data_IF_879455842389
#
_entry.id   IF_879455842389
#
_cell.length_a   1.000
_cell.length_b   1.000
_cell.length_c   1.000
_cell.angle_alpha   90.00
_cell.angle_beta   90.00
_cell.angle_gamma   90.00
#
_symmetry.space_group_name_H-M   'P 1'
#
loop_
_entity.id
_entity.type
_entity.pdbx_description
1 polymer ?
#
# COMPACT_ATOMS: atom_id res chain seq x y z
N UNK A 1 9.99 15.93 7.17
CA UNK A 1 10.44 14.37 6.31
C UNK A 1 10.22 14.72 5.04
N UNK A 2 10.86 14.35 4.21
CA UNK A 2 10.79 14.41 2.74
C UNK A 2 10.40 13.16 1.71
N UNK A 3 10.25 11.78 2.83
CA UNK A 3 10.06 10.13 2.18
C UNK A 3 8.76 9.97 1.62
N UNK A 4 8.41 9.84 0.76
CA UNK A 4 7.38 9.25 -0.21
C UNK A 4 6.69 8.00 0.02
N UNK A 5 7.66 7.48 0.19
CA UNK A 5 7.52 5.92 0.18
C UNK A 5 7.11 4.91 1.44
N UNK A 6 6.03 4.34 1.44
CA UNK A 6 5.62 3.68 2.89
C UNK A 6 5.43 2.18 2.28
N UNK A 7 5.48 1.55 3.29
CA UNK A 7 4.59 0.29 3.61
C UNK A 7 3.56 0.24 4.25
N UNK A 8 2.08 -0.01 3.54
CA UNK A 8 1.08 -0.27 4.01
C UNK A 8 0.74 -1.73 4.35
N UNK A 9 0.57 -1.75 5.97
CA UNK A 9 0.84 -3.03 6.65
C UNK A 9 -0.63 -3.68 7.03
N UNK A 10 -0.48 -4.93 7.27
CA UNK A 10 -1.84 -5.64 8.07
C UNK A 10 -3.47 -5.48 7.11
N UNK A 11 -3.02 -5.86 5.50
CA UNK A 11 -4.00 -5.90 4.58
C UNK A 11 -4.33 -7.13 5.34
N UNK A 12 -5.74 -7.53 4.43
CA UNK A 12 -6.21 -9.02 4.49
C UNK A 12 -5.79 -9.73 3.37
N UNK A 13 -5.71 -10.99 3.70
CA UNK A 13 -4.26 -11.70 2.76
C UNK A 13 -5.55 -12.31 1.34
N UNK A 14 -6.69 -11.53 1.59
CA UNK A 14 -7.84 -12.08 0.32
C UNK A 14 -7.85 -11.07 -0.49
N UNK A 15 -7.32 -9.74 -0.23
CA UNK A 15 -7.58 -8.85 -1.00
C UNK A 15 -6.41 -9.01 -2.10
N UNK A 16 -6.65 -8.52 -3.89
CA UNK A 16 -6.25 -8.28 -4.79
C UNK A 16 -5.13 -6.94 -4.86
N UNK A 17 -4.09 -6.84 -6.26
CA UNK A 17 -3.41 -5.66 -6.30
C UNK A 17 -4.56 -4.90 -6.66
N UNK A 18 -5.32 -5.61 -7.59
CA UNK A 18 -6.82 -4.69 -8.15
C UNK A 18 -7.58 -4.06 -7.19
N UNK A 19 -8.03 -4.54 -6.10
CA UNK A 19 -8.87 -4.85 -4.92
C UNK A 19 -8.35 -3.80 -4.00
N UNK A 20 -7.20 -4.21 -4.17
CA UNK A 20 -6.42 -2.78 -3.08
C UNK A 20 -6.11 -1.52 -3.88
N UNK A 21 -5.85 -1.61 -5.07
CA UNK A 21 -6.06 -0.25 -6.08
C UNK A 21 -7.07 0.54 -5.97
N UNK A 22 -8.55 -0.27 -5.84
CA UNK A 22 -9.72 0.44 -6.46
C UNK A 22 -10.06 1.06 -5.00
N UNK A 23 -9.57 0.08 -3.87
CA UNK A 23 -9.97 1.14 -2.58
C UNK A 23 -9.35 2.20 -2.01
N UNK A 24 -8.27 2.41 -2.20
CA UNK A 24 -6.98 3.48 -2.37
C UNK A 24 -7.85 4.53 -3.47
N UNK A 25 -7.92 4.35 -4.65
CA UNK A 25 -8.67 5.58 -5.60
C UNK A 25 -9.59 5.88 -4.95
N UNK A 26 -10.69 5.46 -4.09
CA UNK A 26 -11.77 5.91 -3.96
C UNK A 26 -11.63 7.39 -3.48
N UNK A 27 -10.44 7.77 -2.82
CA UNK A 27 -10.11 9.34 -1.95
C UNK A 27 -8.52 9.68 -2.46
N UNK A 28 -7.42 8.69 -3.18
CA UNK A 28 -5.95 8.92 -3.58
C UNK A 28 -5.73 8.59 -5.03
N UNK A 29 -6.97 9.06 -5.89
CA UNK A 29 -6.61 8.91 -7.52
C UNK A 29 -5.79 9.42 -7.78
N UNK A 30 -4.54 9.22 -8.45
CA UNK A 30 -3.26 10.42 -8.85
C UNK A 30 -2.45 10.89 -8.30
N UNK A 31 -2.62 10.28 -6.34
CA UNK A 31 -2.25 10.85 -5.64
C UNK A 31 -0.75 9.75 -5.13
N UNK A 32 -0.69 8.89 -6.00
CA UNK A 32 0.45 7.75 -6.26
C UNK A 32 0.79 7.25 -7.46
N UNK A 33 2.23 7.15 -7.22
CA UNK A 33 2.65 6.66 -9.01
C UNK A 33 3.28 5.36 -8.86
N UNK A 34 3.02 4.77 -7.78
CA UNK A 34 3.59 3.63 -7.71
C UNK A 34 2.70 2.86 -6.59
N UNK A 35 2.21 1.43 -6.90
CA UNK A 35 1.60 0.51 -5.88
C UNK A 35 2.11 -1.21 -6.10
N UNK A 36 2.82 -1.93 -5.24
CA UNK A 36 2.79 -3.36 -5.27
C UNK A 36 2.61 -3.77 -4.11
N UNK A 37 1.34 -4.75 -3.84
CA UNK A 37 0.84 -5.75 -3.34
C UNK A 37 1.82 -7.32 -3.61
N UNK A 38 2.31 -7.62 -2.15
CA UNK A 38 3.54 -8.66 -2.43
C UNK A 38 2.51 -9.98 -2.03
N UNK A 39 2.59 -10.93 -3.74
CA UNK A 39 1.77 -12.37 -3.36
C UNK A 39 2.95 -13.41 -3.25
N UNK A 40 2.07 -14.19 -2.30
CA UNK A 40 2.64 -15.41 -2.47
C UNK A 40 1.87 -16.47 -3.33
N UNK A 41 3.18 -16.74 -4.06
CA UNK A 41 2.39 -17.61 -5.56
C UNK A 41 1.99 -19.09 -5.20
N UNK A 42 2.49 -19.45 -3.60
CA UNK A 42 2.15 -21.18 -3.41
C UNK A 42 0.53 -20.93 -2.52
N UNK A 43 0.93 -19.86 -2.08
CA UNK A 43 -0.56 -20.01 -0.92
C UNK A 43 -1.80 -19.03 -1.85
N UNK A 44 -1.48 -18.41 -3.08
CA UNK A 44 -2.62 -17.57 -3.83
C UNK A 44 -2.97 -16.37 -3.06
N UNK A 45 -2.23 -16.14 -1.98
CA UNK A 45 -2.76 -14.84 -1.41
C UNK A 45 -1.90 -13.81 -1.24
N UNK A 46 -1.91 -12.51 -0.44
CA UNK A 46 -0.90 -11.98 -0.07
C UNK A 46 -0.75 -11.90 1.01
N UNK A 47 0.98 -11.23 1.44
CA UNK A 47 1.77 -11.77 2.82
C UNK A 47 1.05 -10.58 3.54
N UNK A 48 0.16 -9.62 3.55
CA UNK A 48 0.16 -8.49 4.20
C UNK A 48 0.50 -7.28 4.05
N UNK A 49 0.76 -7.31 2.88
CA UNK A 49 1.49 -5.70 2.72
C UNK A 49 1.80 -5.31 1.78
N UNK A 50 1.76 -4.20 1.23
CA UNK A 50 2.30 -3.42 0.02
C UNK A 50 3.09 -2.07 -0.04
N UNK A 51 3.21 -2.09 -1.01
CA UNK A 51 4.24 -0.88 -0.90
C UNK A 51 3.93 0.20 -1.65
N UNK A 52 3.81 1.59 -1.54
CA UNK A 52 3.06 2.37 -2.23
C UNK A 52 4.14 3.90 -2.27
N UNK A 53 4.23 4.59 -3.81
CA UNK A 53 5.21 5.97 -3.67
C UNK A 53 4.20 7.18 -3.81
N UNK A 54 4.04 7.66 -2.55
CA UNK A 54 3.30 9.27 -2.84
C UNK A 54 3.81 9.96 -3.80
N UNK A 55 3.11 11.11 -4.50
CA UNK A 55 3.78 12.12 -5.12
C UNK A 55 4.29 13.11 -4.01
N UNK A 56 3.81 13.79 -2.68
CA UNK A 56 4.20 14.50 -2.22
C UNK A 56 3.35 13.95 -0.59
N UNK A 57 3.87 15.14 0.04
CA UNK A 57 3.56 14.66 1.85
C UNK A 57 1.88 15.11 2.25
N UNK A 58 1.47 16.13 1.41
CA UNK A 58 0.11 16.16 1.78
C UNK A 58 -0.97 14.91 1.23
N UNK A 59 -0.62 13.73 -0.05
CA UNK A 59 -1.17 12.73 -0.20
C UNK A 59 -0.93 12.14 1.23
N UNK A 60 -0.17 11.89 1.76
CA UNK A 60 0.46 10.99 2.77
C UNK A 60 -0.26 11.38 4.02
N UNK A 61 -0.20 12.85 4.26
CA UNK A 61 -0.99 13.11 5.72
C UNK A 61 -2.92 12.77 5.51
N UNK A 62 -3.50 12.96 3.91
CA UNK A 62 -4.82 12.81 3.74
C UNK A 62 -5.06 11.10 3.44
N UNK A 63 -3.83 10.51 3.70
CA UNK A 63 -4.06 8.69 3.65
C UNK A 63 -4.21 8.13 5.18
N UNK A 64 -3.48 8.61 5.73
CA UNK A 64 -2.95 8.59 7.31
C UNK A 64 -4.56 8.49 7.82
N UNK A 65 -4.83 9.79 7.65
CA UNK A 65 -6.42 10.14 8.10
C UNK A 65 -7.26 9.40 7.93
N UNK A 66 -7.63 9.46 6.63
CA UNK A 66 -8.33 8.49 5.93
C UNK A 66 -8.38 7.05 5.73
N UNK A 67 -6.93 6.16 5.95
CA UNK A 67 -7.06 4.74 5.58
C UNK A 67 -5.93 4.35 7.08
N UNK A 68 -5.22 5.19 7.96
CA UNK A 68 -4.54 4.55 9.19
C UNK A 68 -5.79 4.36 9.93
N UNK A 69 -5.38 3.58 10.78
CA UNK A 69 -6.23 3.07 11.83
C UNK A 69 -7.81 2.72 11.98
N UNK A 70 -8.18 2.99 10.54
CA UNK A 70 -9.54 1.91 10.16
C UNK A 70 -9.56 0.76 9.61
N UNK A 71 -10.28 -0.29 9.56
CA UNK A 71 -10.91 -1.67 9.36
C UNK A 71 -11.00 -1.56 7.76
N UNK A 72 -10.54 -2.29 7.40
CA UNK A 72 -10.64 -2.77 5.76
C UNK A 72 -12.00 -2.97 5.39
N UNK A 73 -12.44 -2.42 4.49
CA UNK A 73 -14.29 -2.54 4.31
C UNK A 73 -14.54 -4.29 3.97
N UNK A 74 -13.68 -4.68 3.41
CA UNK A 74 -13.70 -6.03 2.72
C UNK A 74 -13.45 -7.03 3.79
N UNK A 75 -14.23 -8.51 3.34
CA UNK A 75 -14.17 -9.86 3.93
C UNK A 75 -13.99 -9.73 5.62
N UNK A 76 -14.85 -8.93 6.19
CA UNK A 76 -15.40 -8.85 7.19
C UNK A 76 -13.60 -8.63 8.18
N UNK A 77 -12.81 -8.59 8.04
CA UNK A 77 -11.51 -8.11 8.67
C UNK A 77 -11.28 -7.50 9.69
N UNK A 78 -11.13 -7.73 10.61
CA UNK A 78 -11.04 -7.01 12.10
C UNK A 78 -9.35 -6.84 11.67
N UNK A 79 -8.57 -6.70 10.77
CA UNK A 79 -7.42 -6.15 10.32
C UNK A 79 -7.10 -4.30 10.36
N UNK A 80 -6.43 -3.88 11.04
CA UNK A 80 -6.36 -2.65 10.84
C UNK A 80 -5.49 -1.96 10.63
N UNK A 81 -5.96 -0.98 9.21
CA UNK A 81 -4.33 -0.69 8.04
C UNK A 81 -3.44 0.23 9.05
N UNK A 82 -1.61 -0.31 9.14
CA UNK A 82 -1.03 0.34 9.35
C UNK A 82 -0.28 0.99 8.39
N UNK A 83 0.68 2.32 8.64
CA UNK A 83 1.70 2.42 7.70
C UNK A 83 2.73 2.87 8.25
N UNK A 84 3.89 2.47 7.66
CA UNK A 84 5.13 3.02 7.96
C UNK A 84 6.30 3.05 6.98
N UNK A 85 7.31 3.74 6.73
CA UNK A 85 8.14 4.31 6.05
C UNK A 85 8.88 2.78 5.09
N UNK A 86 8.89 2.61 3.86
CA UNK A 86 9.63 1.69 3.48
C UNK A 86 11.29 1.71 3.41
N UNK A 87 12.27 0.59 3.75
CA UNK A 87 12.89 0.86 3.53
C UNK A 87 14.12 1.58 2.56
N UNK A 88 13.39 1.32 1.58
CA UNK A 88 13.57 1.41 -0.26
C UNK A 88 12.32 2.70 -0.46
N UNK A 89 13.28 3.99 -0.55
CA UNK A 89 12.15 5.27 -0.81
C UNK A 89 12.75 5.06 -2.95
N UNK A 90 11.52 5.82 -3.26
CA UNK A 90 11.50 6.24 -4.65
C UNK A 90 11.39 5.35 -5.78
N UNK A 91 10.41 5.85 -6.62
CA UNK A 91 9.36 5.20 -7.28
C UNK A 91 10.61 4.27 -7.89
N UNK A 92 11.52 4.93 -8.62
CA UNK A 92 12.88 4.17 -9.64
C UNK A 92 13.10 2.85 -8.71
N UNK A 93 13.85 3.21 -7.69
CA UNK A 93 14.23 2.41 -6.83
C UNK A 93 13.41 1.34 -6.10
N UNK A 94 12.06 1.52 -6.41
CA UNK A 94 11.42 -0.11 -6.41
C UNK A 94 10.80 -0.73 -7.31
N UNK A 95 10.93 0.07 -8.62
CA UNK A 95 10.89 -0.59 -9.89
C UNK A 95 11.67 -1.14 -10.15
N UNK A 96 13.36 -0.79 -10.02
CA UNK A 96 14.36 -1.73 -10.10
C UNK A 96 14.20 -2.87 -8.71
N UNK A 97 14.50 -3.02 -7.75
CA UNK A 97 14.13 -4.07 -6.52
C UNK A 97 12.99 -4.86 -7.03
N UNK A 98 11.82 -4.97 -7.66
CA UNK A 98 11.35 -5.79 -7.78
C UNK A 98 10.91 -6.30 -9.07
N UNK A 99 12.20 -5.35 -10.30
CA UNK A 99 12.22 -6.02 -11.62
C UNK A 99 12.84 -6.94 -11.67
N UNK A 100 13.39 -8.14 -10.49
CA UNK A 100 13.84 -9.12 -10.52
C UNK A 100 13.44 -10.10 -9.66
N UNK A 101 12.15 -9.51 -8.67
CA UNK A 101 11.98 -10.34 -7.59
C UNK A 101 10.75 -11.53 -7.97
#
# INVERSE_FOLDING_TARGET
>A
DTRTTFMIRNIPNKYTQTQLMEYINISHKGQYDFLYLRIDFINKCNVGYAFINFLNTDAIVSFAEKIVGKRWPKFSSEKICILSYANIQGRDALIEKFRSS
#
